data_IF_554710250126
#
_entry.id   IF_554710250126
#
_cell.length_a   1.000
_cell.length_b   1.000
_cell.length_c   1.000
_cell.angle_alpha   90.00
_cell.angle_beta   90.00
_cell.angle_gamma   90.00
#
_symmetry.space_group_name_H-M   'P 1'
#
loop_
_entity.id
_entity.type
_entity.pdbx_description
1 polymer ?
#
# COMPACT_ATOMS: atom_id res chain seq x y z
N UNK A 1 -14.41 5.76 -0.46
CA UNK A 1 -13.13 5.96 -2.04
C UNK A 1 -12.25 4.58 -1.88
N UNK A 2 -12.13 4.05 -2.92
CA UNK A 2 -10.91 2.83 -3.09
C UNK A 2 -10.11 4.18 -3.28
N UNK A 3 -8.78 4.18 -2.46
CA UNK A 3 -7.79 5.52 -2.90
C UNK A 3 -6.53 4.56 -2.31
N UNK A 4 -5.37 5.38 -2.69
CA UNK A 4 -3.90 4.78 -2.95
C UNK A 4 -3.57 4.65 -1.48
N UNK A 5 -3.68 5.37 -0.54
CA UNK A 5 -3.62 5.53 0.86
C UNK A 5 -3.92 3.94 1.77
N UNK A 6 -5.38 3.44 1.10
CA UNK A 6 -5.58 2.40 1.78
C UNK A 6 -5.63 0.98 1.27
N UNK A 7 -4.74 1.44 0.04
CA UNK A 7 -4.08 -0.15 -0.11
C UNK A 7 -2.40 0.08 0.39
N UNK A 8 -2.32 1.04 0.02
CA UNK A 8 -0.73 1.36 0.93
C UNK A 8 -0.63 0.91 2.26
N UNK A 9 -1.73 0.56 3.16
CA UNK A 9 -2.24 0.75 4.31
C UNK A 9 -2.20 -1.13 4.79
N UNK A 10 -3.17 -1.45 3.44
CA UNK A 10 -2.84 -3.04 3.67
C UNK A 10 -1.70 -3.59 3.01
N UNK A 11 -0.91 -2.97 2.23
CA UNK A 11 0.73 -3.56 1.76
C UNK A 11 1.64 -3.15 3.23
N UNK A 12 1.72 -2.24 3.40
CA UNK A 12 2.36 -2.66 4.96
C UNK A 12 2.00 -2.86 6.40
N UNK A 13 0.53 -3.71 6.03
CA UNK A 13 0.02 -4.15 7.33
C UNK A 13 0.75 -5.82 6.86
N UNK A 14 0.86 -6.25 5.55
CA UNK A 14 2.42 -7.50 5.54
C UNK A 14 3.43 -7.51 5.89
N UNK A 15 4.00 -6.47 6.06
CA UNK A 15 5.18 -5.88 6.68
C UNK A 15 6.36 -6.18 5.54
N UNK A 16 7.41 -4.95 6.00
CA UNK A 16 8.69 -4.49 5.28
C UNK A 16 9.25 -5.97 4.50
N UNK A 17 9.31 -6.70 5.78
CA UNK A 17 10.11 -8.27 4.92
C UNK A 17 9.12 -9.33 3.27
N UNK A 18 8.07 -9.04 3.38
CA UNK A 18 7.55 -8.91 2.65
C UNK A 18 7.94 -8.74 1.21
N UNK A 19 7.23 -7.29 1.75
CA UNK A 19 7.48 -6.44 0.49
C UNK A 19 8.68 -6.18 0.05
N UNK A 20 9.74 -6.42 0.48
CA UNK A 20 11.09 -6.64 0.06
C UNK A 20 11.47 -7.65 -0.25
N UNK A 21 11.09 -8.48 -0.02
CA UNK A 21 11.19 -10.08 -0.93
C UNK A 21 10.60 -10.08 -2.55
N UNK A 22 9.00 -9.36 -2.07
CA UNK A 22 8.36 -9.23 -3.84
C UNK A 22 9.31 -8.71 -4.75
N UNK A 23 9.93 -7.26 -3.81
CA UNK A 23 11.11 -6.04 -4.69
C UNK A 23 12.24 -7.15 -5.22
N UNK A 24 12.64 -7.93 -4.30
CA UNK A 24 13.77 -8.53 -5.13
C UNK A 24 13.13 -9.48 -6.45
N UNK A 25 11.91 -10.23 -5.86
CA UNK A 25 12.35 -10.95 -7.14
C UNK A 25 11.37 -10.49 -8.60
N UNK A 26 10.86 -9.21 -8.43
CA UNK A 26 9.68 -8.57 -9.51
C UNK A 26 10.03 -7.10 -9.78
N UNK A 27 11.08 -6.69 -8.78
CA UNK A 27 11.58 -5.03 -8.94
C UNK A 27 10.02 -4.46 -8.14
N UNK A 28 8.82 -4.38 -8.52
CA UNK A 28 7.81 -3.54 -7.83
C UNK A 28 6.18 -4.75 -7.52
N UNK A 29 5.53 -3.77 -6.76
CA UNK A 29 4.68 -4.52 -6.60
C UNK A 29 3.55 -4.23 -7.31
N UNK A 30 2.26 -5.13 -7.37
CA UNK A 30 1.06 -4.89 -8.69
C UNK A 30 0.19 -5.27 -7.75
N UNK A 31 -0.81 -4.25 -7.21
CA UNK A 31 -1.96 -4.48 -6.77
C UNK A 31 -3.07 -4.24 -7.27
N UNK A 32 -4.60 -5.03 -7.82
CA UNK A 32 -5.48 -4.30 -8.46
C UNK A 32 -6.45 -4.53 -6.90
N UNK A 33 -7.12 -3.36 -6.91
CA UNK A 33 -8.36 -3.10 -5.97
C UNK A 33 -9.30 -3.85 -6.47
N UNK A 34 -9.57 -5.15 -5.56
CA UNK A 34 -11.00 -5.92 -5.82
C UNK A 34 -12.36 -5.16 -6.05
N UNK A 35 -12.70 -4.03 -5.43
CA UNK A 35 -13.45 -2.98 -5.66
C UNK A 35 -13.72 -2.04 -6.31
N UNK A 36 -12.60 -1.87 -6.87
CA UNK A 36 -13.13 -0.28 -8.17
C UNK A 36 -12.12 -1.17 -9.52
N UNK A 37 -11.40 -2.23 -9.44
CA UNK A 37 -10.62 -2.53 -10.35
C UNK A 37 -9.03 -1.99 -10.78
N UNK A 38 -8.80 -1.09 -10.19
CA UNK A 38 -7.45 -0.26 -10.19
C UNK A 38 -6.44 -0.92 -10.09
N UNK A 39 -5.66 -0.64 -11.01
CA UNK A 39 -4.17 -1.49 -10.54
C UNK A 39 -3.58 -0.16 -10.21
N UNK A 40 -2.56 -0.62 -9.21
CA UNK A 40 -1.49 0.24 -8.41
C UNK A 40 -0.13 -0.70 -8.90
N UNK A 41 1.02 0.33 -9.00
CA UNK A 41 1.80 -0.08 -8.86
C UNK A 41 2.66 0.37 -7.77
N UNK A 42 3.41 -0.50 -7.06
CA UNK A 42 4.18 0.49 -6.24
C UNK A 42 5.81 -0.19 -6.53
N UNK A 43 6.60 0.55 -6.56
CA UNK A 43 7.82 0.36 -6.78
C UNK A 43 8.63 0.27 -5.12
N UNK A 44 9.89 0.47 -5.43
CA UNK A 44 10.91 0.39 -3.95
C UNK A 44 10.83 1.56 -3.15
N UNK A 45 11.11 2.66 -3.96
CA UNK A 45 10.46 4.25 -3.42
C UNK A 45 9.23 3.80 -2.93
N UNK A 46 7.78 3.96 -3.38
CA UNK A 46 7.08 3.84 -2.60
C UNK A 46 6.81 3.33 -1.84
N UNK A 47 7.17 2.22 -1.87
CA UNK A 47 7.20 0.81 -0.41
C UNK A 47 7.96 1.78 0.68
N UNK A 48 9.17 2.27 0.42
CA UNK A 48 10.34 2.87 1.30
C UNK A 48 9.19 4.13 2.04
N UNK A 49 8.70 4.86 1.08
CA UNK A 49 8.25 6.13 1.81
C UNK A 49 6.40 5.51 2.36
N UNK A 50 6.19 4.49 2.12
CA UNK A 50 4.60 4.15 2.94
C UNK A 50 5.40 3.07 4.02
N UNK A 51 6.79 2.76 4.14
CA UNK A 51 7.09 1.96 5.18
C UNK A 51 7.65 3.18 6.55
N UNK A 52 8.07 4.13 5.45
CA UNK A 52 8.86 6.28 6.58
C UNK A 52 7.42 6.65 6.81
N UNK A 53 6.56 6.17 6.67
CA UNK A 53 5.15 7.12 6.62
C UNK A 53 4.11 6.59 7.88
N UNK A 54 5.04 6.26 8.85
CA UNK A 54 4.38 6.02 10.32
C UNK A 54 3.57 7.01 10.68
N UNK A 55 2.42 6.43 10.83
CA UNK A 55 1.09 6.79 11.58
C UNK A 55 0.58 8.09 11.36
N UNK A 56 0.09 8.63 9.81
CA UNK A 56 -0.96 9.22 9.81
C UNK A 56 -2.49 8.23 9.19
N UNK A 57 -2.71 7.23 9.91
CA UNK A 57 -4.67 7.38 9.48
C UNK A 57 -5.50 8.26 9.83
N UNK A 58 -5.74 9.77 9.40
CA UNK A 58 -6.74 10.50 9.88
C UNK A 58 -8.16 10.03 8.64
N UNK A 59 -8.55 8.29 9.25
CA UNK A 59 -9.77 8.44 8.82
C UNK A 59 -10.78 8.30 9.56
N UNK A 60 -11.18 9.79 9.19
CA UNK A 60 -12.18 10.58 9.99
C UNK A 60 -13.36 10.45 8.75
N UNK A 61 -14.20 9.67 8.99
CA UNK A 61 -15.02 9.73 8.96
C UNK A 61 -16.21 8.10 8.82
N UNK A 62 -16.70 8.15 10.29
CA UNK A 62 -18.07 7.75 9.61
C UNK A 62 -19.12 8.15 11.08
N UNK A 63 -19.52 9.33 10.67
CA UNK A 63 -20.51 10.12 11.30
C UNK A 63 -22.12 9.62 11.42
N UNK A 64 -22.68 8.82 12.18
CA UNK A 64 -24.12 8.54 12.01
C UNK A 64 -24.52 8.86 13.54
#
# INVERSE_FOLDING_TARGET
ACSRPRIERTLNAMGRTELESILKERQHIEVICEFCGEHYIFDNIDVENMLNECGMTIDSQTRH
#
